data_IF_841999837831
#
_entry.id   IF_841999837831
#
_cell.length_a   1.000
_cell.length_b   1.000
_cell.length_c   1.000
_cell.angle_alpha   90.00
_cell.angle_beta   90.00
_cell.angle_gamma   90.00
#
_symmetry.space_group_name_H-M   'P 1'
#
loop_
_entity.id
_entity.type
_entity.pdbx_description
1 polymer ?
#
# COMPACT_ATOMS: atom_id res chain seq x y z
N UNK A 1 19.51 -2.33 34.72
CA UNK A 1 21.20 -2.98 35.41
C UNK A 1 21.40 -3.92 34.29
N UNK A 2 22.15 -4.35 33.31
CA UNK A 2 22.19 -5.40 32.42
C UNK A 2 23.13 -6.22 33.41
N UNK A 3 22.88 -7.74 33.03
CA UNK A 3 23.78 -8.99 33.73
C UNK A 3 24.02 -9.78 32.06
N UNK A 4 25.44 -10.08 32.36
CA UNK A 4 25.78 -10.24 31.09
C UNK A 4 26.09 -12.13 31.99
N UNK A 5 25.71 -12.43 30.27
CA UNK A 5 25.39 -14.29 30.47
C UNK A 5 26.40 -14.91 29.56
N UNK A 6 27.16 -15.91 29.61
CA UNK A 6 27.67 -16.59 28.72
C UNK A 6 26.36 -17.44 27.97
N UNK A 7 26.75 -17.87 26.63
CA UNK A 7 25.85 -18.60 25.82
C UNK A 7 26.49 -20.20 25.93
N UNK A 8 25.94 -20.96 25.65
CA UNK A 8 26.89 -22.66 25.43
C UNK A 8 27.25 -21.98 23.17
N UNK A 9 27.12 -21.35 23.22
CA UNK A 9 27.32 -20.62 21.75
C UNK A 9 29.07 -19.36 22.31
N UNK A 10 29.59 -19.94 21.77
CA UNK A 10 31.05 -19.12 22.16
C UNK A 10 30.79 -17.76 21.25
N UNK A 11 30.46 -17.46 19.88
CA UNK A 11 29.84 -16.09 19.08
C UNK A 11 28.73 -15.40 19.61
N UNK A 12 28.07 -15.47 20.72
CA UNK A 12 26.73 -15.09 21.35
C UNK A 12 26.95 -14.87 23.05
N UNK A 13 26.72 -13.42 22.79
CA UNK A 13 26.90 -13.61 24.81
C UNK A 13 25.48 -12.46 24.86
N UNK A 14 24.99 -13.04 25.75
CA UNK A 14 23.74 -12.27 26.15
C UNK A 14 23.72 -11.19 27.83
N UNK A 15 23.01 -10.04 27.24
CA UNK A 15 22.26 -9.21 28.61
C UNK A 15 21.44 -9.40 29.00
N UNK A 16 20.83 -9.70 30.20
CA UNK A 16 19.42 -9.82 30.55
C UNK A 16 19.41 -8.85 31.52
N UNK A 17 18.11 -8.61 31.24
CA UNK A 17 17.28 -7.01 32.21
C UNK A 17 16.32 -7.88 32.79
N UNK A 18 15.94 -7.16 34.17
CA UNK A 18 15.15 -6.95 35.33
C UNK A 18 14.09 -6.75 35.22
N UNK A 19 14.13 -5.20 33.73
CA UNK A 19 12.95 -5.14 33.00
C UNK A 19 12.38 -5.62 31.74
N UNK A 20 11.38 -5.38 31.82
CA UNK A 20 10.69 -5.90 30.18
C UNK A 20 11.29 -4.56 29.40
N UNK A 21 12.25 -5.23 28.42
CA UNK A 21 12.58 -4.34 27.25
C UNK A 21 11.60 -4.22 25.68
N UNK A 22 10.86 -5.44 25.74
CA UNK A 22 9.72 -5.65 24.62
C UNK A 22 8.92 -6.44 24.80
N UNK A 23 7.29 -6.25 24.34
CA UNK A 23 6.58 -7.10 24.26
C UNK A 23 6.18 -8.95 23.25
N UNK A 24 7.86 -8.46 22.55
CA UNK A 24 7.90 -9.63 20.95
C UNK A 24 9.14 -10.10 21.26
N UNK A 25 9.44 -11.33 20.41
CA UNK A 25 11.12 -11.02 20.07
C UNK A 25 11.23 -10.81 18.57
N UNK A 26 12.44 -10.33 18.54
CA UNK A 26 12.61 -9.69 17.17
C UNK A 26 14.41 -9.81 17.06
N UNK A 27 14.66 -10.48 15.47
CA UNK A 27 15.86 -10.77 15.34
C UNK A 27 16.36 -9.90 14.03
N UNK A 28 17.48 -9.00 13.91
CA UNK A 28 18.05 -8.38 12.96
C UNK A 28 19.36 -8.55 12.44
N UNK A 29 19.62 -8.23 11.42
CA UNK A 29 20.91 -9.22 10.83
C UNK A 29 21.61 -7.65 9.76
N UNK A 30 22.72 -7.65 9.69
CA UNK A 30 23.41 -6.79 8.95
C UNK A 30 22.60 -6.77 7.32
N UNK A 31 22.21 -7.60 7.11
CA UNK A 31 21.20 -7.75 5.81
C UNK A 31 19.85 -7.40 5.93
N UNK A 32 19.13 -6.69 7.09
CA UNK A 32 17.72 -6.81 6.93
C UNK A 32 17.58 -5.23 7.01
N UNK A 33 16.40 -5.03 6.20
CA UNK A 33 16.67 -3.06 6.01
C UNK A 33 15.62 -2.64 7.32
N UNK A 34 15.31 -3.27 8.00
CA UNK A 34 14.37 -3.07 9.05
C UNK A 34 14.86 -2.03 10.22
N UNK A 35 14.89 -0.67 9.85
CA UNK A 35 15.58 0.36 10.81
C UNK A 35 14.63 0.76 11.49
N UNK A 36 13.93 -0.50 12.28
CA UNK A 36 12.80 -0.12 13.34
C UNK A 36 13.08 0.49 14.93
N UNK A 37 14.64 -0.04 15.22
CA UNK A 37 15.21 0.27 16.29
C UNK A 37 16.77 0.96 16.38
N UNK A 38 17.08 2.39 16.56
CA UNK A 38 17.78 2.97 16.89
C UNK A 38 19.56 2.51 17.45
N UNK A 39 18.92 1.61 18.59
CA UNK A 39 19.79 0.69 19.44
C UNK A 39 20.26 0.02 18.18
N UNK A 40 19.81 -1.21 17.39
CA UNK A 40 20.09 -2.16 16.33
C UNK A 40 20.63 -1.62 15.84
N UNK A 41 20.63 -0.38 15.19
CA UNK A 41 21.30 0.21 13.77
C UNK A 41 22.61 0.63 14.71
N UNK A 42 23.00 1.27 15.72
CA UNK A 42 24.18 1.31 16.45
C UNK A 42 24.91 0.32 16.45
N UNK A 43 24.20 -0.94 17.39
CA UNK A 43 25.01 -2.15 17.31
C UNK A 43 25.39 -2.78 16.49
N UNK A 44 24.79 -2.84 14.88
CA UNK A 44 25.18 -3.47 13.64
C UNK A 44 26.06 -2.35 13.05
N UNK A 45 26.06 -1.80 13.51
CA UNK A 45 27.40 -0.83 12.78
C UNK A 45 28.48 -0.94 12.96
N UNK A 46 28.94 -1.71 13.96
CA UNK A 46 29.92 -2.15 14.67
C UNK A 46 30.56 -3.82 14.07
N UNK A 47 31.25 -3.70 13.05
CA UNK A 47 31.80 -4.48 12.12
C UNK A 47 32.69 -6.17 12.45
N UNK A 48 32.23 -6.42 13.91
CA UNK A 48 32.42 -7.31 14.06
C UNK A 48 30.82 -8.04 14.65
N UNK A 49 29.65 -7.74 14.56
CA UNK A 49 28.18 -7.88 15.14
C UNK A 49 27.35 -8.20 14.05
N UNK A 50 27.40 -9.06 13.74
CA UNK A 50 25.99 -10.09 12.57
C UNK A 50 24.71 -10.37 12.95
N UNK A 51 24.49 -9.94 13.53
CA UNK A 51 23.01 -10.31 14.23
C UNK A 51 22.99 -10.04 16.26
N UNK A 52 21.71 -9.19 16.13
CA UNK A 52 20.88 -8.72 17.33
C UNK A 52 19.73 -9.57 17.19
N UNK A 53 19.20 -10.42 18.88
CA UNK A 53 18.55 -10.75 18.73
C UNK A 53 17.97 -10.18 20.43
N UNK A 54 16.41 -9.74 19.99
CA UNK A 54 15.85 -9.27 21.09
C UNK A 54 14.59 -9.65 21.83
N UNK A 55 14.58 -10.11 23.08
CA UNK A 55 13.19 -10.87 23.90
C UNK A 55 12.78 -9.67 24.59
N UNK A 56 11.64 -10.74 25.67
CA UNK A 56 11.07 -9.16 26.55
C UNK A 56 11.86 -9.23 27.62
N UNK A 57 13.13 -9.88 28.11
CA UNK A 57 13.73 -9.57 28.66
C UNK A 57 15.84 -10.04 28.86
N UNK A 58 15.91 -10.16 27.46
CA UNK A 58 17.28 -10.07 27.20
C UNK A 58 17.25 -9.72 25.90
N UNK A 59 18.90 -9.02 25.70
CA UNK A 59 19.35 -9.04 23.97
C UNK A 59 20.59 -9.80 23.85
N UNK A 60 20.28 -10.45 23.49
CA UNK A 60 21.64 -11.60 22.93
C UNK A 60 22.23 -10.84 21.49
N UNK A 61 23.58 -10.22 21.60
CA UNK A 61 24.57 -10.45 20.24
C UNK A 61 25.65 -11.26 19.64
N UNK A 62 25.30 -11.58 18.62
CA UNK A 62 26.31 -12.51 18.02
C UNK A 62 27.40 -11.66 17.21
N UNK A 63 27.86 -12.54 17.12
CA UNK A 63 29.90 -11.99 16.79
C UNK A 63 30.15 -12.54 15.28
N UNK A 64 31.21 -11.91 14.44
CA UNK A 64 32.38 -13.09 14.12
C UNK A 64 33.35 -13.52 14.78
N UNK A 65 33.95 -15.00 14.50
CA UNK A 65 34.44 -15.80 15.19
C UNK A 65 36.35 -15.12 15.14
N UNK A 66 36.14 -13.99 15.39
CA UNK A 66 37.59 -13.00 15.29
C UNK A 66 37.76 -12.40 16.62
N UNK A 67 36.66 -11.78 17.04
CA UNK A 67 36.58 -11.44 18.22
C UNK A 67 36.76 -11.84 19.96
N UNK A 68 36.81 -11.50 20.98
CA UNK A 68 36.71 -12.15 22.01
C UNK A 68 36.03 -11.11 23.09
N UNK A 69 34.62 -12.06 23.42
CA UNK A 69 33.69 -11.39 24.41
C UNK A 69 34.53 -10.22 25.53
N UNK A 70 35.20 -11.14 25.96
CA UNK A 70 35.95 -10.68 27.23
C UNK A 70 36.44 -8.63 26.76
N UNK A 71 36.75 -8.57 25.58
CA UNK A 71 37.64 -7.55 25.33
C UNK A 71 36.47 -6.62 24.98
N UNK A 72 35.30 -6.81 25.05
CA UNK A 72 34.46 -5.71 24.28
C UNK A 72 32.94 -5.95 25.21
N UNK A 73 32.78 -6.94 25.79
CA UNK A 73 31.28 -7.00 26.50
C UNK A 73 31.05 -5.63 27.38
N UNK A 74 32.17 -5.27 28.40
CA UNK A 74 32.04 -4.15 29.41
C UNK A 74 31.05 -2.72 28.52
N UNK A 75 31.87 -2.70 27.28
CA UNK A 75 31.62 -1.56 26.67
C UNK A 75 30.28 -1.48 26.08
N UNK A 76 29.97 -2.79 25.56
CA UNK A 76 28.78 -2.87 25.00
C UNK A 76 27.51 -3.02 26.27
N UNK A 77 27.77 -3.39 26.96
CA UNK A 77 26.94 -3.15 28.43
C UNK A 77 26.29 -1.64 28.45
N UNK A 78 27.74 -0.75 29.02
CA UNK A 78 27.55 0.55 29.00
C UNK A 78 26.96 0.81 27.74
N UNK A 79 26.79 0.81 26.60
CA UNK A 79 26.24 1.72 25.43
C UNK A 79 24.51 1.04 26.04
N UNK A 80 24.44 -0.36 26.18
CA UNK A 80 22.91 -0.87 26.16
C UNK A 80 22.40 0.03 27.52
N UNK A 81 23.16 0.27 28.40
CA UNK A 81 22.23 1.08 29.65
C UNK A 81 22.36 2.33 29.25
N UNK A 82 23.12 3.26 28.50
CA UNK A 82 23.02 4.37 28.55
C UNK A 82 22.07 4.68 27.37
N UNK A 83 21.33 4.14 26.63
CA UNK A 83 20.59 3.96 25.45
C UNK A 83 19.16 3.49 26.70
N UNK A 84 18.87 2.64 27.14
CA UNK A 84 18.18 2.41 28.11
C UNK A 84 17.38 3.92 29.41
N UNK A 85 18.70 4.02 29.44
CA UNK A 85 18.92 5.65 30.52
C UNK A 85 18.24 6.83 29.93
N UNK A 86 18.42 6.69 28.34
CA UNK A 86 18.48 8.21 27.42
C UNK A 86 16.61 7.75 27.12
N UNK A 87 16.43 6.59 26.69
CA UNK A 87 15.39 6.14 26.01
C UNK A 87 14.57 5.32 26.49
N UNK A 88 12.97 5.14 26.57
CA UNK A 88 11.71 4.65 27.18
C UNK A 88 11.26 3.19 26.63
N UNK A 89 12.11 3.39 25.31
CA UNK A 89 11.58 2.20 24.50
C UNK A 89 12.86 1.60 23.60
N UNK A 90 12.96 0.58 22.89
CA UNK A 90 13.34 -0.12 21.79
C UNK A 90 13.21 0.12 20.42
N UNK A 91 12.50 0.23 20.08
CA UNK A 91 11.96 1.20 18.71
C UNK A 91 11.15 2.17 18.85
N UNK A 92 11.52 3.18 18.30
CA UNK A 92 10.97 4.52 17.38
C UNK A 92 9.16 4.26 18.02
N UNK A 93 8.56 5.08 18.97
CA UNK A 93 6.92 4.93 18.92
C UNK A 93 6.98 4.94 17.78
N UNK A 94 6.26 4.49 16.85
CA UNK A 94 6.12 4.64 15.28
C UNK A 94 4.80 5.74 15.86
N UNK A 95 4.87 6.51 15.62
CA UNK A 95 3.97 7.81 16.33
C UNK A 95 2.67 7.24 14.83
N UNK A 96 1.30 6.60 15.22
CA UNK A 96 0.60 5.99 14.25
C UNK A 96 0.64 7.65 13.46
N UNK A 97 1.28 7.76 12.57
CA UNK A 97 0.40 8.67 11.00
C UNK A 97 -1.36 8.89 11.44
N UNK A 98 -1.42 10.02 11.71
CA UNK A 98 -3.19 10.10 12.28
C UNK A 98 -3.75 9.88 11.06
N UNK A 99 -4.99 8.86 10.62
CA UNK A 99 -6.05 8.27 9.36
C UNK A 99 -6.31 9.79 9.06
N UNK A 100 -6.13 10.19 7.93
CA UNK A 100 -6.15 11.26 7.09
C UNK A 100 -7.30 10.59 6.02
N UNK A 101 -8.30 11.51 6.08
CA UNK A 101 -9.59 10.63 5.10
C UNK A 101 -10.13 12.32 4.91
N UNK A 102 -10.39 12.62 3.39
CA UNK A 102 -10.57 13.72 2.54
C UNK A 102 -11.95 13.51 1.32
N UNK A 103 -12.44 14.12 1.52
CA UNK A 103 -13.22 13.77 0.08
C UNK A 103 -13.29 14.84 -1.50
N UNK A 104 -12.82 14.30 -2.16
CA UNK A 104 -12.39 15.20 -3.78
C UNK A 104 -13.79 14.88 -4.37
N UNK A 105 -14.66 16.13 -4.80
CA UNK A 105 -15.67 16.08 -5.95
C UNK A 105 -15.13 15.54 -7.28
N UNK A 106 -15.49 15.18 -7.72
CA UNK A 106 -15.26 14.50 -9.79
C UNK A 106 -16.15 15.41 -10.31
N UNK A 107 -15.75 15.21 -11.48
CA UNK A 107 -16.95 16.05 -12.76
C UNK A 107 -17.81 14.88 -12.83
N UNK A 108 -18.04 13.85 -12.13
CA UNK A 108 -19.73 13.19 -12.08
C UNK A 108 -20.28 13.78 -10.91
N UNK A 109 -21.57 14.36 -10.88
CA UNK A 109 -21.38 14.65 -9.77
C UNK A 109 -22.54 13.41 -8.92
N UNK A 110 -22.22 11.84 -9.30
CA UNK A 110 -22.97 10.97 -8.73
C UNK A 110 -21.73 9.78 -8.02
N UNK A 111 -20.50 10.46 -8.17
CA UNK A 111 -19.14 10.32 -7.79
C UNK A 111 -18.49 11.06 -7.39
N UNK A 112 -18.20 10.29 -6.07
CA UNK A 112 -17.24 11.20 -4.87
C UNK A 112 -16.47 10.15 -4.28
N UNK A 113 -15.04 10.94 -5.21
CA UNK A 113 -12.99 10.31 -4.28
C UNK A 113 -13.24 10.59 -2.92
N UNK A 114 -12.72 9.46 -2.12
CA UNK A 114 -12.30 9.23 -0.80
C UNK A 114 -11.14 8.76 -0.26
N UNK A 115 -10.41 9.89 -0.33
CA UNK A 115 -8.64 9.81 -0.33
C UNK A 115 -8.18 9.55 1.06
N UNK A 116 -7.37 8.44 1.45
CA UNK A 116 -6.64 8.24 2.69
C UNK A 116 -5.07 8.71 2.50
N UNK A 117 -4.66 8.80 3.55
CA UNK A 117 -3.13 8.97 3.64
C UNK A 117 -2.30 7.33 4.00
N UNK A 118 -3.37 5.96 3.44
CA UNK A 118 -3.04 4.69 3.86
C UNK A 118 -3.16 3.85 2.29
N UNK A 119 -2.50 2.61 2.24
CA UNK A 119 -2.85 1.95 1.12
C UNK A 119 -4.05 1.38 1.43
N UNK A 120 -5.14 1.30 0.76
CA UNK A 120 -6.42 0.19 1.06
C UNK A 120 -6.11 -0.67 0.11
N UNK A 121 -5.43 -0.76 -0.96
CA UNK A 121 -5.65 -2.24 -1.71
C UNK A 121 -4.31 -2.06 -3.13
N UNK A 122 -3.56 -3.36 -3.16
CA UNK A 122 -2.73 -2.90 -3.84
C UNK A 122 -3.23 -3.37 -5.35
N UNK A 123 -3.53 -2.69 -6.41
CA UNK A 123 -4.03 -2.70 -7.61
C UNK A 123 -5.33 -2.20 -7.68
N UNK A 124 -6.36 -2.77 -9.11
CA UNK A 124 -7.43 -1.52 -9.20
C UNK A 124 -8.79 -2.58 -9.03
N UNK A 125 -9.75 -2.29 -8.56
CA UNK A 125 -11.23 -3.04 -8.23
C UNK A 125 -12.42 -2.60 -8.29
N UNK A 126 -13.05 -2.76 -9.08
CA UNK A 126 -14.35 -2.49 -8.83
C UNK A 126 -15.40 -3.68 -8.27
N UNK A 127 -16.13 -2.82 -7.47
CA UNK A 127 -17.55 -2.92 -6.92
C UNK A 127 -19.05 -3.06 -7.20
N UNK A 128 -19.42 -3.91 -7.40
CA UNK A 128 -21.16 -3.49 -7.86
C UNK A 128 -21.99 -3.57 -6.95
N UNK A 129 -21.73 -4.19 -6.15
CA UNK A 129 -22.61 -4.94 -4.75
C UNK A 129 -21.55 -5.54 -3.51
N UNK A 130 -22.47 -5.57 -2.63
CA UNK A 130 -21.57 -5.94 -1.31
C UNK A 130 -21.17 -7.53 -1.67
N UNK A 131 -21.97 -8.44 -2.45
CA UNK A 131 -21.38 -9.31 -2.56
C UNK A 131 -20.43 -10.09 -3.24
N UNK A 132 -19.83 -8.82 -4.50
CA UNK A 132 -18.84 -8.70 -4.74
C UNK A 132 -17.24 -8.36 -4.02
N UNK A 133 -18.11 -7.54 -3.28
CA UNK A 133 -16.95 -6.84 -1.94
C UNK A 133 -16.71 -8.73 -0.51
N UNK A 134 -17.33 -9.49 -0.74
CA UNK A 134 -17.01 -10.29 0.14
C UNK A 134 -15.82 -10.60 0.46
N UNK A 135 -14.68 -10.52 -0.09
CA UNK A 135 -13.50 -10.59 0.01
C UNK A 135 -12.99 -9.65 1.28
N UNK A 136 -13.23 -8.58 0.97
CA UNK A 136 -12.98 -7.14 1.62
C UNK A 136 -14.27 -6.80 2.50
N UNK A 137 -14.24 -7.10 3.35
CA UNK A 137 -15.45 -6.91 4.95
C UNK A 137 -15.56 -5.29 4.73
N UNK A 138 -14.59 -4.68 4.77
CA UNK A 138 -14.62 -3.01 4.74
C UNK A 138 -14.68 -2.69 3.51
N UNK A 139 -14.50 -2.81 2.25
CA UNK A 139 -15.43 -2.83 1.07
C UNK A 139 -16.94 -3.11 1.03
N UNK A 140 -17.18 -4.01 1.73
CA UNK A 140 -18.54 -4.94 1.57
C UNK A 140 -19.11 -3.90 2.64
N UNK A 141 -19.07 -3.62 3.90
CA UNK A 141 -19.51 -2.39 4.83
C UNK A 141 -19.96 -1.04 3.79
N UNK A 142 -18.70 -0.90 3.05
CA UNK A 142 -19.52 0.64 2.26
C UNK A 142 -20.64 0.73 1.15
N UNK A 143 -21.37 -0.50 1.02
CA UNK A 143 -22.38 -1.18 0.62
C UNK A 143 -23.76 -0.97 1.89
N UNK A 144 -23.35 -0.83 2.89
CA UNK A 144 -24.14 -0.62 3.81
C UNK A 144 -25.07 0.43 4.00
N UNK A 145 -24.52 1.66 2.96
CA UNK A 145 -24.69 3.07 2.98
C UNK A 145 -25.95 2.62 1.42
N UNK A 146 -27.05 2.61 1.56
CA UNK A 146 -28.05 2.47 0.91
C UNK A 146 -28.18 3.17 -0.53
N UNK A 147 -27.75 4.16 -0.83
CA UNK A 147 -27.40 5.27 -1.36
C UNK A 147 -26.49 4.75 -2.86
N UNK A 148 -25.67 3.94 -1.77
CA UNK A 148 -24.16 3.34 -2.93
C UNK A 148 -24.13 2.70 -3.93
N UNK A 149 -23.86 2.87 -5.13
CA UNK A 149 -24.10 1.64 -6.16
C UNK A 149 -23.03 0.80 -6.46
N UNK A 150 -21.52 2.08 -6.51
CA UNK A 150 -20.70 1.33 -6.83
C UNK A 150 -19.25 1.75 -5.93
N UNK A 151 -18.13 0.87 -6.07
CA UNK A 151 -17.33 1.75 -5.12
C UNK A 151 -16.24 0.96 -6.23
N UNK A 152 -14.92 1.91 -6.72
CA UNK A 152 -14.28 1.49 -6.87
C UNK A 152 -12.51 1.86 -6.18
N UNK A 153 -11.76 1.06 -6.36
CA UNK A 153 -10.55 1.27 -4.90
C UNK A 153 -9.28 1.13 -6.03
N UNK A 154 -8.51 2.01 -5.58
CA UNK A 154 -7.24 2.16 -6.50
C UNK A 154 -6.35 3.18 -5.46
N UNK A 155 -5.39 1.66 -5.08
CA UNK A 155 -4.28 2.53 -4.14
C UNK A 155 -4.86 3.03 -2.70
N UNK A 156 -5.05 4.06 -2.35
CA UNK A 156 -5.32 5.15 -1.55
C UNK A 156 -6.53 5.87 -1.33
N UNK A 157 -7.05 5.43 -2.42
CA UNK A 157 -8.65 6.27 -2.52
C UNK A 157 -9.83 5.41 -3.03
N UNK A 158 -10.54 5.79 -2.46
CA UNK A 158 -11.92 5.08 -3.10
C UNK A 158 -13.23 6.02 -3.49
N UNK A 159 -13.42 5.37 -5.13
CA UNK A 159 -14.14 6.53 -5.50
C UNK A 159 -15.68 5.69 -5.72
N UNK A 160 -16.77 6.52 -5.14
CA UNK A 160 -17.95 5.62 -4.81
C UNK A 160 -18.92 6.82 -5.47
N UNK A 161 -19.45 5.94 -6.20
CA UNK A 161 -21.23 6.12 -6.86
C UNK A 161 -21.94 6.32 -6.08
N UNK A 162 -23.36 7.20 -6.22
CA UNK A 162 -24.56 6.68 -5.76
C UNK A 162 -25.65 6.81 -6.59
N UNK A 163 -26.79 6.78 -6.30
CA UNK A 163 -28.12 6.73 -6.92
C UNK A 163 -28.49 8.53 -7.41
N UNK A 164 -29.11 8.97 -8.09
CA UNK A 164 -29.43 10.17 -8.42
C UNK A 164 -29.95 10.89 -7.42
N UNK A 165 -30.82 10.18 -6.24
CA UNK A 165 -32.16 11.46 -5.83
C UNK A 165 -30.95 11.34 -4.11
N UNK A 166 -29.81 10.82 -4.11
CA UNK A 166 -28.83 10.65 -2.81
C UNK A 166 -27.92 12.36 -2.54
N UNK A 167 -28.19 12.42 -1.82
CA UNK A 167 -27.06 14.23 -1.29
C UNK A 167 -25.86 13.45 -0.71
N UNK A 168 -24.76 13.85 -1.61
CA UNK A 168 -23.05 13.76 -0.72
C UNK A 168 -22.97 14.86 0.23
N UNK A 169 -23.63 15.98 0.50
CA UNK A 169 -23.80 16.46 1.77
C UNK A 169 -24.11 15.60 2.93
N UNK A 170 -24.88 14.77 3.21
CA UNK A 170 -25.11 13.81 4.13
C UNK A 170 -24.40 12.33 4.07
N UNK A 171 -24.02 12.14 3.12
CA UNK A 171 -23.32 11.02 2.97
C UNK A 171 -21.71 11.25 3.17
N UNK A 172 -20.73 12.31 2.81
CA UNK A 172 -19.58 12.42 3.10
C UNK A 172 -19.38 12.05 4.61
N UNK A 173 -19.71 13.03 5.76
CA UNK A 173 -19.47 12.82 7.40
C UNK A 173 -19.38 11.66 7.22
N UNK A 174 -20.33 10.78 6.74
CA UNK A 174 -20.83 9.29 7.39
C UNK A 174 -19.71 8.16 7.19
N UNK A 175 -19.72 8.62 5.74
CA UNK A 175 -18.25 7.56 4.56
C UNK A 175 -17.09 8.05 5.31
N UNK A 176 -17.01 9.39 5.29
CA UNK A 176 -15.23 9.43 6.41
C UNK A 176 -15.30 9.01 7.17
N UNK A 177 -16.23 8.90 8.59
CA UNK A 177 -16.24 8.50 10.04
C UNK A 177 -15.95 6.92 9.55
N UNK A 178 -17.00 6.19 8.84
CA UNK A 178 -16.72 4.86 8.54
C UNK A 178 -15.06 4.34 8.06
N UNK A 179 -14.41 5.25 6.78
CA UNK A 179 -13.58 5.31 6.44
C UNK A 179 -12.11 5.14 7.81
N UNK A 180 -12.63 6.35 8.30
CA UNK A 180 -11.84 6.93 9.46
C UNK A 180 -11.11 5.64 10.76
N UNK A 181 -12.67 5.05 10.55
CA UNK A 181 -12.67 4.55 12.00
C UNK A 181 -12.14 3.24 11.55
N UNK A 182 -12.17 2.64 10.25
CA UNK A 182 -11.66 0.97 10.22
C UNK A 182 -10.39 1.71 9.80
N UNK A 183 -9.25 2.59 9.35
CA UNK A 183 -7.87 2.58 9.25
C UNK A 183 -7.74 2.81 10.31
N UNK A 184 -8.22 3.61 11.94
CA UNK A 184 -8.11 3.92 12.84
C UNK A 184 -7.59 2.37 14.12
N UNK A 185 -8.71 1.43 13.71
CA UNK A 185 -8.81 0.49 14.40
C UNK A 185 -8.12 -0.88 13.78
N UNK A 186 -7.29 -0.58 12.28
CA UNK A 186 -6.43 -1.60 11.85
C UNK A 186 -5.26 -1.30 12.53
N UNK A 187 -4.80 -1.86 13.09
CA UNK A 187 -3.13 -2.25 13.47
C UNK A 187 -2.11 -3.04 12.48
N UNK A 188 -1.71 -2.43 12.02
CA UNK A 188 -0.66 -2.71 10.85
C UNK A 188 0.08 -4.30 10.48
N UNK A 189 -0.76 -5.17 11.04
CA UNK A 189 -0.44 -6.65 11.30
C UNK A 189 -1.39 -6.93 10.41
N UNK A 190 -2.78 -6.88 9.75
CA UNK A 190 -3.77 -7.35 9.31
C UNK A 190 -3.97 -7.33 7.89
N UNK A 191 -3.32 -8.27 6.96
CA UNK A 191 -3.67 -8.09 5.36
C UNK A 191 -3.60 -7.29 4.58
N UNK A 192 -2.41 -6.96 4.01
CA UNK A 192 -1.75 -6.50 2.71
C UNK A 192 -2.47 -7.97 1.87
N UNK A 193 -3.91 -8.14 1.11
CA UNK A 193 -4.06 -9.04 0.45
C UNK A 193 -3.15 -8.91 -0.77
N UNK A 194 -2.44 -9.59 -1.01
CA UNK A 194 -1.67 -9.50 -2.60
C UNK A 194 -2.05 -9.82 -3.61
N UNK A 195 -2.80 -8.98 -4.13
CA UNK A 195 -3.35 -8.78 -5.54
C UNK A 195 -2.32 -9.34 -6.96
N UNK A 196 -1.87 -10.89 -7.30
CA UNK A 196 -1.27 -11.11 -8.17
C UNK A 196 -0.65 -9.65 -9.06
N UNK A 197 0.43 -9.52 -8.84
CA UNK A 197 0.53 -8.38 -9.58
C UNK A 197 0.81 -9.20 -11.27
N UNK A 198 0.05 -9.00 -11.97
CA UNK A 198 0.01 -9.46 -13.11
C UNK A 198 2.23 -8.99 -13.54
N UNK A 199 2.49 -9.80 -14.03
CA UNK A 199 3.68 -9.55 -14.40
C UNK A 199 3.88 -8.09 -15.53
N UNK A 200 4.36 -7.05 -15.73
CA UNK A 200 4.44 -6.30 -16.36
C UNK A 200 4.75 -6.93 -18.19
N UNK A 201 3.76 -6.89 -18.69
CA UNK A 201 3.51 -7.94 -20.42
C UNK A 201 5.07 -6.43 -20.45
N UNK A 202 5.71 -7.26 -21.29
CA UNK A 202 6.50 -6.40 -21.67
C UNK A 202 6.22 -5.84 -23.58
N UNK A 203 5.64 -4.93 -23.66
CA UNK A 203 4.90 -4.17 -24.64
C UNK A 203 6.25 -3.71 -25.62
N UNK A 204 5.89 -4.02 -26.84
CA UNK A 204 6.91 -3.57 -28.17
C UNK A 204 5.95 -2.91 -29.11
N UNK A 205 6.23 -2.18 -30.40
CA UNK A 205 5.70 -1.26 -30.71
C UNK A 205 4.57 -0.67 -30.37
N UNK A 206 3.67 -1.25 -31.63
CA UNK A 206 2.43 0.21 -31.29
C UNK A 206 1.96 -0.10 -30.21
N UNK A 207 2.24 -1.11 -29.86
CA UNK A 207 1.46 -1.64 -28.32
C UNK A 207 1.69 -0.70 -27.32
N UNK A 208 2.80 -0.08 -27.07
CA UNK A 208 3.73 0.36 -26.21
C UNK A 208 3.27 1.61 -26.78
N UNK A 209 3.11 2.55 -27.59
CA UNK A 209 2.79 3.74 -28.36
C UNK A 209 1.59 3.92 -27.82
N UNK A 210 0.35 2.95 -28.00
CA UNK A 210 -1.09 3.08 -27.72
C UNK A 210 -1.02 3.38 -25.90
N UNK A 211 -0.38 2.68 -25.11
CA UNK A 211 -0.33 2.52 -23.60
C UNK A 211 0.41 3.98 -23.34
N UNK A 212 1.55 4.48 -23.94
CA UNK A 212 2.14 5.74 -23.32
C UNK A 212 0.51 6.55 -24.08
N UNK A 213 0.29 7.08 -25.16
CA UNK A 213 -0.96 7.51 -25.21
C UNK A 213 -2.17 7.88 -24.30
N UNK A 214 -2.30 6.31 -24.07
CA UNK A 214 -3.78 6.21 -23.10
C UNK A 214 -3.04 7.12 -21.63
N UNK A 215 -1.91 6.63 -21.21
CA UNK A 215 -1.45 7.13 -19.84
C UNK A 215 -1.15 8.76 -19.68
N UNK A 216 -1.07 9.50 -20.92
CA UNK A 216 -0.39 10.64 -20.73
C UNK A 216 -1.59 11.78 -21.30
N UNK A 217 -2.81 10.88 -22.37
CA UNK A 217 -3.72 12.04 -22.69
C UNK A 217 -5.24 11.35 -22.06
N UNK A 218 -5.16 10.43 -21.60
CA UNK A 218 -6.43 9.62 -21.59
C UNK A 218 -7.02 9.30 -19.51
N UNK A 219 -5.81 8.76 -19.76
CA UNK A 219 -5.71 8.49 -18.13
C UNK A 219 -6.19 9.31 -16.94
N UNK A 220 -5.31 10.44 -17.47
CA UNK A 220 -5.53 11.86 -16.42
C UNK A 220 -7.44 11.99 -16.34
N UNK A 221 -7.83 11.95 -17.12
CA UNK A 221 -9.42 12.79 -17.36
C UNK A 221 -10.14 11.28 -16.82
N UNK A 222 -9.64 10.21 -16.74
CA UNK A 222 -10.63 8.79 -16.40
C UNK A 222 -10.40 8.71 -15.33
N UNK A 223 -8.70 8.84 -14.69
CA UNK A 223 -8.75 9.15 -12.93
C UNK A 223 -9.79 10.53 -12.60
N UNK A 224 -9.95 11.55 -13.30
CA UNK A 224 -10.14 12.69 -12.45
C UNK A 224 -11.78 12.13 -12.11
N UNK A 225 -12.41 11.52 -12.78
CA UNK A 225 -13.81 11.14 -13.10
C UNK A 225 -14.09 9.91 -12.25
N UNK A 226 -12.76 9.53 -11.74
CA UNK A 226 -13.18 8.33 -10.10
C UNK A 226 -13.31 6.91 -11.21
N UNK A 227 -12.60 6.80 -12.27
CA UNK A 227 -12.21 5.54 -12.88
C UNK A 227 -10.94 5.28 -13.65
N UNK A 228 -10.70 4.15 -13.92
CA UNK A 228 -9.38 3.79 -14.50
C UNK A 228 -9.51 3.11 -16.15
N UNK A 229 -8.28 3.39 -16.60
CA UNK A 229 -8.32 3.14 -18.25
C UNK A 229 -7.29 1.37 -18.47
N UNK A 230 -7.08 0.85 -18.57
CA UNK A 230 -5.86 -0.71 -18.83
C UNK A 230 -6.69 -0.89 -19.99
N UNK A 231 -4.90 -0.81 -20.85
CA UNK A 231 -4.66 -1.47 -22.26
C UNK A 231 -4.91 -3.40 -21.98
N UNK A 232 -5.65 -3.80 -22.49
CA UNK A 232 -6.21 -5.03 -22.73
C UNK A 232 -4.86 -5.98 -24.02
N UNK A 233 -5.14 -5.07 -25.84
CA UNK A 233 -4.48 -5.23 -26.55
C UNK A 233 -4.90 -4.84 -27.73
N UNK A 234 -4.27 -5.14 -28.94
CA UNK A 234 -3.70 -4.62 -30.11
C UNK A 234 -3.73 -5.59 -31.15
N UNK A 235 -4.63 -5.85 -31.91
CA UNK A 235 -4.86 -6.53 -33.17
C UNK A 235 -3.98 -6.17 -34.28
N UNK A 236 -2.71 -6.21 -34.85
CA UNK A 236 -2.22 -5.65 -36.02
C UNK A 236 -3.33 -5.96 -37.27
N UNK A 237 -3.64 -6.99 -37.45
CA UNK A 237 -4.45 -7.57 -38.94
C UNK A 237 -5.48 -6.35 -39.07
N UNK A 238 -6.44 -6.25 -37.79
CA UNK A 238 -7.20 -5.05 -38.42
C UNK A 238 -7.38 -3.97 -37.87
N UNK A 239 -6.15 -4.03 -36.86
CA UNK A 239 -5.63 -2.12 -36.08
C UNK A 239 -6.58 -2.14 -35.15
N UNK A 240 -7.41 -3.33 -34.49
CA UNK A 240 -8.47 -2.75 -33.22
C UNK A 240 -7.48 -2.82 -32.20
N UNK A 241 -8.05 -1.84 -31.05
CA UNK A 241 -7.82 -1.47 -29.31
C UNK A 241 -8.52 -2.07 -29.29
N UNK A 242 -7.95 -2.98 -27.58
CA UNK A 242 -9.24 -3.27 -26.26
C UNK A 242 -8.36 -2.61 -25.41
N UNK A 243 -9.85 -1.88 -24.65
CA UNK A 243 -9.26 -1.22 -23.44
C UNK A 243 -10.38 -1.52 -22.30
N UNK A 244 -10.12 -1.96 -21.15
CA UNK A 244 -10.58 -2.12 -20.06
C UNK A 244 -11.16 -0.89 -19.63
N UNK A 245 -12.40 -0.49 -19.06
CA UNK A 245 -12.63 0.82 -18.34
C UNK A 245 -13.69 0.01 -16.92
N UNK A 246 -12.68 0.95 -15.98
CA UNK A 246 -12.82 0.78 -14.58
C UNK A 246 -13.45 1.77 -13.61
N UNK A 247 -14.23 1.81 -13.16
CA UNK A 247 -14.82 2.67 -11.65
C UNK A 247 -16.00 3.31 -12.50
N UNK A 248 -15.87 4.73 -12.37
CA UNK A 248 -17.65 5.71 -12.95
C UNK A 248 -17.35 5.28 -14.13
N UNK A 249 -16.51 4.82 -14.90
CA UNK A 249 -16.56 4.77 -16.77
C UNK A 249 -17.11 3.13 -16.74
N UNK A 250 -17.31 2.65 -15.97
CA UNK A 250 -17.65 0.89 -16.35
C UNK A 250 -19.06 1.26 -15.53
N UNK A 251 -19.99 0.67 -16.68
CA UNK A 251 -21.52 0.36 -16.02
C UNK A 251 -22.59 2.00 -16.58
N UNK A 252 -22.06 2.48 -17.24
CA UNK A 252 -23.12 3.57 -17.68
C UNK A 252 -23.39 4.05 -18.89
N UNK A 253 -23.79 3.32 -19.76
CA UNK A 253 -23.71 3.12 -21.29
C UNK A 253 -23.53 4.82 -22.13
N UNK A 254 -24.17 5.45 -21.56
CA UNK A 254 -23.80 6.88 -22.23
C UNK A 254 -22.31 7.24 -22.15
N UNK A 255 -22.04 7.31 -21.05
CA UNK A 255 -20.58 7.66 -20.56
C UNK A 255 -19.34 7.11 -21.38
N UNK A 256 -19.83 5.33 -21.64
CA UNK A 256 -18.81 4.23 -21.87
C UNK A 256 -18.42 4.96 -23.54
N UNK A 257 -19.97 4.92 -23.96
CA UNK A 257 -19.83 5.14 -25.52
C UNK A 257 -19.27 6.30 -25.94
N UNK A 258 -19.40 7.24 -25.46
CA UNK A 258 -18.85 8.95 -25.56
C UNK A 258 -17.26 8.45 -25.19
N UNK A 259 -16.37 7.92 -23.80
CA UNK A 259 -15.42 7.94 -23.68
C UNK A 259 -14.64 6.92 -24.48
N UNK A 260 -15.16 5.86 -25.15
CA UNK A 260 -14.37 5.08 -26.31
C UNK A 260 -14.07 5.79 -27.49
N UNK A 261 -15.03 6.59 -28.30
CA UNK A 261 -15.26 7.50 -29.41
C UNK A 261 -14.25 8.54 -28.81
N UNK A 262 -14.21 8.85 -27.91
CA UNK A 262 -13.35 9.97 -27.69
C UNK A 262 -11.48 9.00 -27.83
N UNK A 263 -11.54 8.29 -26.94
CA UNK A 263 -10.38 7.28 -26.94
C UNK A 263 -9.91 6.82 -28.31
N UNK A 264 -10.67 6.23 -29.17
CA UNK A 264 -10.91 6.00 -30.63
C UNK A 264 -10.17 7.73 -31.30
N UNK A 265 -11.13 8.36 -31.02
CA UNK A 265 -10.06 9.69 -31.69
C UNK A 265 -8.44 10.57 -31.72
N UNK A 266 -8.91 10.20 -30.10
CA UNK A 266 -7.41 10.68 -29.94
C UNK A 266 -6.38 9.77 -30.43
N UNK A 267 -6.60 8.43 -30.27
CA UNK A 267 -5.46 7.29 -30.80
C UNK A 267 -5.29 7.53 -31.83
N UNK A 268 -6.61 7.62 -33.20
CA UNK A 268 -6.52 7.65 -34.70
C UNK A 268 -5.61 9.12 -35.18
N UNK A 269 -5.83 10.16 -34.03
CA UNK A 269 -4.86 11.87 -34.20
C UNK A 269 -3.57 11.44 -33.78
N UNK A 270 -3.10 10.91 -33.43
CA UNK A 270 -1.90 10.35 -32.57
C UNK A 270 -1.10 9.11 -33.19
N UNK A 271 -1.91 8.09 -33.67
CA UNK A 271 -1.28 6.94 -34.50
C UNK A 271 -2.30 6.92 -36.04
N UNK A 272 -1.69 7.92 -36.60
CA UNK A 272 -2.47 8.13 -38.19
C UNK A 272 -2.04 6.56 -38.83
N UNK A 273 -3.01 6.10 -39.24
CA UNK A 273 -3.48 4.38 -40.32
C UNK A 273 -3.26 3.48 -39.56
N UNK A 274 -2.85 3.64 -37.99
CA UNK A 274 -2.45 2.51 -37.20
C UNK A 274 -3.66 1.87 -36.54
N UNK A 275 -5.19 2.72 -36.49
CA UNK A 275 -5.90 2.21 -35.33
C UNK A 275 -6.94 2.97 -36.19
N UNK A 276 -8.27 1.34 -36.45
CA UNK A 276 -9.20 1.71 -37.04
C UNK A 276 -10.04 1.50 -36.16
N UNK A 277 -10.30 0.62 -34.98
CA UNK A 277 -11.62 0.92 -33.99
C UNK A 277 -11.05 0.73 -32.55
N UNK A 278 -11.64 1.26 -31.45
CA UNK A 278 -11.54 0.94 -30.22
C UNK A 278 -13.05 0.20 -29.86
N UNK A 279 -12.35 -1.02 -28.16
CA UNK A 279 -13.14 -1.41 -27.96
C UNK A 279 -12.79 -1.41 -26.84
N UNK A 280 -14.14 -0.54 -26.01
CA UNK A 280 -14.26 -0.72 -24.34
C UNK A 280 -14.70 -2.06 -23.86
N UNK A 281 -14.05 -2.48 -22.83
CA UNK A 281 -14.80 -3.46 -22.23
C UNK A 281 -15.36 -2.90 -20.41
#
# INVERSE_FOLDING_TARGET
>A
MFKIVTTPNQNILKFESQNSLTSGSFEFTTESDDASSELVSQLLQLPFLTKVFISSNFIALQKIDLIDWVDVQDELKIVLEDYFKANKSLFKVQTKTPVEVYAESTPNPETMKFVINKLILKGDFDFNSKLSAEKYPFIAGIFDFEAVKSAFVEQNYIAISKGSEADWQLLIPKIRSYIKEHFEAFTIENQIVEAKIDTPKVLEGISQEIVAILDEYIKPAVMADGGNIIFDSYNALDKTVKVILKGACNGCPSSTVTLKNGIEATLKNLLPNKINQVIAI
#
